data_IF_886748165419
#
_entry.id   IF_886748165419
#
_cell.length_a   1.000
_cell.length_b   1.000
_cell.length_c   1.000
_cell.angle_alpha   90.00
_cell.angle_beta   90.00
_cell.angle_gamma   90.00
#
_symmetry.space_group_name_H-M   'P 1'
#
loop_
_entity.id
_entity.type
_entity.pdbx_description
1 polymer ?
#
# COMPACT_ATOMS: atom_id res chain seq x y z
N UNK A 1 -1.31 4.03 7.93
CA UNK A 1 -1.40 5.93 8.32
C UNK A 1 -0.73 6.40 7.08
N UNK A 2 -0.91 7.88 6.47
CA UNK A 2 -0.63 7.92 5.36
C UNK A 2 -0.76 9.96 4.79
N UNK A 3 -0.43 10.24 4.10
CA UNK A 3 -0.67 11.69 3.26
C UNK A 3 -2.08 12.12 3.08
N UNK A 4 -3.46 12.80 3.22
CA UNK A 4 -4.55 12.78 3.36
C UNK A 4 -4.63 13.56 1.98
N UNK A 5 -5.09 12.70 0.88
CA UNK A 5 -5.41 12.81 -0.43
C UNK A 5 -4.65 12.30 -1.53
N UNK A 6 -3.31 12.02 -1.25
CA UNK A 6 -2.11 11.31 -1.69
C UNK A 6 -2.55 10.11 -2.46
N UNK A 7 -3.67 9.41 -1.63
CA UNK A 7 -3.42 7.97 -2.69
C UNK A 7 -4.35 7.78 -3.60
N UNK A 8 -5.90 8.89 -3.16
CA UNK A 8 -6.63 9.50 -4.17
C UNK A 8 -6.17 9.97 -5.22
N UNK A 9 -5.60 11.03 -5.23
CA UNK A 9 -4.84 11.68 -6.45
C UNK A 9 -4.00 10.75 -7.72
N UNK A 10 -3.14 9.87 -6.76
CA UNK A 10 -2.65 8.70 -7.28
C UNK A 10 -3.41 7.98 -8.59
N UNK A 11 -4.87 7.39 -7.34
CA UNK A 11 -5.80 6.81 -8.16
C UNK A 11 -6.26 7.61 -9.59
N UNK A 12 -6.77 8.82 -9.14
CA UNK A 12 -6.87 9.29 -10.28
C UNK A 12 -6.04 9.61 -11.68
N UNK A 13 -4.76 9.54 -11.45
CA UNK A 13 -3.92 9.10 -12.49
C UNK A 13 -3.25 8.21 -12.22
N UNK A 14 -3.79 6.98 -12.27
CA UNK A 14 -3.45 5.43 -12.65
C UNK A 14 -2.79 5.10 -13.93
N UNK A 15 -3.57 5.67 -15.06
CA UNK A 15 -2.56 5.72 -16.51
C UNK A 15 -1.62 6.17 -15.99
N UNK A 16 -0.55 7.31 -15.62
CA UNK A 16 0.50 7.92 -15.59
C UNK A 16 1.42 7.06 -14.39
N UNK A 17 1.05 6.51 -13.25
CA UNK A 17 1.68 6.15 -12.62
C UNK A 17 1.76 4.18 -12.56
N UNK A 18 2.44 3.60 -12.05
CA UNK A 18 2.77 2.32 -11.81
C UNK A 18 2.48 1.44 -13.65
N UNK A 19 2.50 2.31 -15.03
CA UNK A 19 2.57 1.82 -15.71
C UNK A 19 3.14 0.22 -16.45
N UNK A 20 4.24 0.44 -15.95
CA UNK A 20 5.37 -0.77 -16.35
C UNK A 20 6.27 -0.91 -15.06
N UNK A 21 5.82 -0.74 -13.86
CA UNK A 21 5.91 -1.53 -12.60
C UNK A 21 6.55 -2.33 -12.90
N UNK A 22 8.50 -3.08 -12.80
CA UNK A 22 8.66 -4.52 -12.44
C UNK A 22 9.31 -4.63 -11.42
N UNK A 23 8.97 -5.49 -10.54
CA UNK A 23 9.39 -5.82 -9.17
C UNK A 23 9.87 -7.38 -9.08
N UNK A 24 10.01 -8.12 -10.50
CA UNK A 24 11.43 -9.01 -10.49
C UNK A 24 12.64 -8.81 -9.86
N UNK A 25 13.05 -9.42 -9.17
CA UNK A 25 14.35 -9.62 -9.32
C UNK A 25 14.76 -8.67 -7.96
N UNK A 26 13.79 -7.75 -7.64
CA UNK A 26 14.01 -6.26 -6.86
C UNK A 26 13.21 -6.97 -5.25
N UNK A 27 14.37 -6.16 -4.36
CA UNK A 27 14.42 -6.67 -2.95
C UNK A 27 13.63 -5.46 -2.66
N UNK A 28 12.29 -5.73 -1.59
CA UNK A 28 11.42 -5.13 -1.23
C UNK A 28 11.05 -4.78 -0.05
N UNK A 29 11.32 -3.69 0.78
CA UNK A 29 11.54 -3.72 2.57
C UNK A 29 9.94 -2.76 3.03
N UNK A 30 9.46 -3.99 3.68
CA UNK A 30 8.30 -3.21 4.03
C UNK A 30 7.86 -3.25 5.38
N UNK A 31 7.68 -1.80 5.42
CA UNK A 31 7.04 -1.25 6.90
C UNK A 31 6.30 -2.18 7.68
N UNK A 32 6.66 -2.83 8.91
CA UNK A 32 6.22 -3.84 9.43
C UNK A 32 5.02 -2.92 10.50
N UNK A 33 5.36 -1.99 11.25
CA UNK A 33 3.89 -1.47 11.73
C UNK A 33 2.99 -1.06 10.83
N UNK A 34 3.22 -0.35 9.85
CA UNK A 34 1.99 -0.52 8.85
C UNK A 34 0.97 -1.67 8.34
N UNK A 35 2.15 -2.19 8.18
CA UNK A 35 1.37 -3.79 7.86
C UNK A 35 0.74 -4.39 9.25
N UNK A 36 1.42 -4.28 9.71
CA UNK A 36 0.42 -5.17 11.28
C UNK A 36 -0.80 -3.85 11.24
N UNK A 37 -1.11 -2.86 11.50
CA UNK A 37 -1.86 -2.06 11.58
C UNK A 37 -2.93 -2.01 10.59
N UNK A 38 -2.43 -2.49 9.30
CA UNK A 38 -3.15 -3.24 7.81
C UNK A 38 -3.98 -4.62 8.52
N UNK A 39 -3.62 -5.53 8.97
CA UNK A 39 -3.99 -6.57 9.18
C UNK A 39 -4.87 -6.68 10.32
N UNK A 40 -4.52 -5.93 11.60
CA UNK A 40 -5.29 -5.97 12.57
C UNK A 40 -6.64 -5.49 12.22
N UNK A 41 -6.46 -4.00 11.42
CA UNK A 41 -7.58 -3.58 11.66
C UNK A 41 -8.32 -2.95 10.09
N UNK A 42 -7.81 -3.78 8.96
CA UNK A 42 -8.72 -3.43 7.41
C UNK A 42 -8.58 -5.24 6.99
N UNK A 43 -8.42 -6.13 7.95
CA UNK A 43 -8.21 -7.34 7.00
C UNK A 43 -9.35 -8.05 7.40
N UNK A 44 -10.43 -7.62 8.32
CA UNK A 44 -11.31 -8.41 9.28
C UNK A 44 -11.03 -10.12 9.53
N UNK A 45 -9.65 -9.52 10.20
CA UNK A 45 -8.84 -10.64 10.67
C UNK A 45 -9.35 -10.52 12.59
N UNK A 46 -10.07 -10.86 12.73
CA UNK A 46 -10.70 -11.12 14.12
C UNK A 46 -9.48 -11.46 14.82
N UNK A 47 -9.04 -10.26 16.00
CA UNK A 47 -7.87 -10.44 16.59
C UNK A 47 -8.80 -10.52 17.89
N UNK A 48 -9.36 -11.76 18.13
CA UNK A 48 -9.34 -12.06 19.55
C UNK A 48 -8.79 -12.17 21.04
#
# INVERSE_FOLDING_TARGET
>A
MGIRGLMSFVEDHSNEFFTDLKLRDTKIVIDGYALFHRLCFSSNLDLR
#
